data_IF_353962022108
#
_entry.id   IF_353962022108
#
_cell.length_a   1.000
_cell.length_b   1.000
_cell.length_c   1.000
_cell.angle_alpha   90.00
_cell.angle_beta   90.00
_cell.angle_gamma   90.00
#
_symmetry.space_group_name_H-M   'P 1'
#
loop_
_entity.id
_entity.type
_entity.pdbx_description
1 polymer ?
#
# COMPACT_ATOMS: atom_id res chain seq x y z
N UNK A 1 -1.23 -15.39 12.53
CA UNK A 1 -0.49 -14.85 11.62
C UNK A 1 -0.09 -13.69 12.25
N UNK A 2 -0.23 -13.27 13.36
CA UNK A 2 -0.03 -11.69 14.26
C UNK A 2 0.15 -12.01 15.36
N UNK A 3 0.84 -13.33 15.98
CA UNK A 3 1.00 -13.90 17.10
C UNK A 3 1.98 -13.26 17.51
N UNK A 4 3.20 -13.15 16.92
CA UNK A 4 4.07 -12.11 17.33
C UNK A 4 3.91 -10.62 17.97
N UNK A 5 3.08 -10.02 17.54
CA UNK A 5 2.45 -8.65 17.91
C UNK A 5 1.99 -9.44 19.82
N UNK A 6 1.46 -10.15 19.86
CA UNK A 6 1.23 -10.31 21.74
C UNK A 6 2.11 -10.79 22.47
N UNK A 7 3.28 -11.10 21.31
CA UNK A 7 5.02 -10.91 22.42
C UNK A 7 5.27 -9.64 22.37
N UNK A 8 4.97 -9.21 21.71
CA UNK A 8 5.97 -7.58 21.45
C UNK A 8 5.46 -7.14 22.92
N UNK A 9 6.80 -5.93 23.41
CA UNK A 9 6.63 -5.28 24.19
C UNK A 9 6.47 -3.88 23.79
N UNK A 10 5.94 -2.92 24.46
CA UNK A 10 5.45 -1.23 24.04
C UNK A 10 6.95 -1.04 23.56
N UNK A 11 7.72 -0.85 23.00
CA UNK A 11 8.86 -0.25 22.48
C UNK A 11 9.08 -0.98 21.20
N UNK A 12 9.07 -2.26 20.87
CA UNK A 12 8.50 -2.73 19.75
C UNK A 12 6.95 -2.72 18.79
N UNK A 13 6.14 -2.83 20.33
CA UNK A 13 4.89 -2.42 19.13
C UNK A 13 5.15 -0.81 18.31
N UNK A 14 5.28 -0.05 18.95
CA UNK A 14 5.83 1.13 18.86
C UNK A 14 6.32 1.63 17.27
N UNK A 15 7.48 0.59 17.51
CA UNK A 15 8.50 0.83 16.18
C UNK A 15 7.59 -0.08 14.88
N UNK A 16 7.07 -0.95 15.48
CA UNK A 16 5.86 -1.61 14.58
C UNK A 16 4.88 -0.55 13.44
N UNK A 17 4.22 0.00 14.67
CA UNK A 17 3.07 0.91 14.30
C UNK A 17 4.06 2.31 12.97
N UNK A 18 4.95 2.69 13.74
CA UNK A 18 5.73 3.73 13.20
C UNK A 18 6.45 3.06 11.63
N UNK A 19 6.29 1.82 11.47
CA UNK A 19 7.01 1.02 10.30
C UNK A 19 5.45 1.30 9.27
N UNK A 20 4.84 0.29 9.59
CA UNK A 20 3.34 0.77 9.21
C UNK A 20 3.07 1.81 8.53
N UNK A 21 2.88 3.16 9.29
CA UNK A 21 2.88 4.39 9.16
C UNK A 21 3.70 5.06 8.03
N UNK A 22 4.92 4.83 8.58
CA UNK A 22 5.54 5.38 7.45
C UNK A 22 5.68 4.49 5.65
N UNK A 23 5.02 3.22 5.93
CA UNK A 23 4.69 2.41 4.72
C UNK A 23 3.77 3.13 4.25
N UNK A 24 2.39 3.55 4.78
CA UNK A 24 1.17 4.09 4.10
C UNK A 24 1.61 5.14 3.42
N UNK A 25 2.30 6.01 4.50
CA UNK A 25 3.03 7.36 3.48
C UNK A 25 3.41 7.60 2.75
N UNK A 26 4.70 6.46 2.50
CA UNK A 26 5.29 5.94 1.31
C UNK A 26 4.47 6.14 0.25
N UNK A 27 3.05 5.04 0.26
CA UNK A 27 2.17 4.34 -0.55
C UNK A 27 1.48 5.88 -1.04
N UNK A 28 1.03 6.60 -0.29
CA UNK A 28 -0.02 7.67 -0.51
C UNK A 28 0.89 8.40 -1.24
N UNK A 29 2.56 8.39 -1.07
CA UNK A 29 2.65 10.36 -2.06
C UNK A 29 3.26 9.54 -2.97
N UNK A 30 3.43 8.21 -3.06
CA UNK A 30 3.92 7.83 -4.87
C UNK A 30 2.59 7.63 -5.73
N UNK A 31 2.79 8.45 -7.14
CA UNK A 31 1.64 8.39 -7.78
C UNK A 31 2.27 7.35 -9.21
N UNK A 32 3.36 7.26 -9.32
CA UNK A 32 3.61 6.39 -10.45
C UNK A 32 3.39 4.85 -9.86
N UNK A 33 2.45 4.90 -8.71
CA UNK A 33 2.60 3.46 -8.51
C UNK A 33 3.45 2.40 -8.26
N UNK A 34 4.78 2.95 -8.21
CA UNK A 34 6.09 2.35 -7.67
C UNK A 34 5.62 1.55 -6.07
N UNK A 35 4.84 1.70 -5.62
CA UNK A 35 4.80 1.13 -4.09
C UNK A 35 3.23 0.40 -4.40
N UNK A 36 2.69 -0.33 -5.06
CA UNK A 36 1.49 -0.79 -5.19
C UNK A 36 0.88 -1.83 -4.12
N UNK A 37 0.16 -2.85 -3.85
CA UNK A 37 -0.23 -3.82 -3.38
C UNK A 37 0.57 -5.00 -3.36
N UNK A 38 1.38 -4.82 -4.31
CA UNK A 38 1.90 -6.22 -5.61
C UNK A 38 3.28 -5.89 -5.46
N UNK A 39 3.89 -4.59 -4.26
CA UNK A 39 4.99 -4.57 -4.78
C UNK A 39 5.76 -5.06 -3.66
N UNK A 40 7.18 -5.45 -3.71
CA UNK A 40 7.91 -6.11 -2.74
C UNK A 40 8.16 -5.18 -1.43
N UNK A 41 8.26 -4.23 -1.68
CA UNK A 41 8.57 -3.27 -0.34
C UNK A 41 7.07 -2.79 0.40
N UNK A 42 5.90 -3.22 -0.12
CA UNK A 42 5.00 -3.24 0.57
C UNK A 42 5.16 -4.35 1.83
N UNK A 43 5.20 -5.61 0.87
CA UNK A 43 5.28 -7.09 1.24
C UNK A 43 6.00 -6.55 2.72
N UNK A 44 7.42 -5.81 2.49
CA UNK A 44 8.44 -6.31 3.20
C UNK A 44 7.76 -5.83 4.18
N UNK A 45 6.70 -5.01 4.70
CA UNK A 45 6.14 -4.32 6.13
C UNK A 45 5.34 -5.59 6.96
N UNK A 46 5.23 -6.88 6.94
CA UNK A 46 4.88 -7.81 7.01
C UNK A 46 5.84 -8.96 7.57
N UNK A 47 5.18 -9.67 8.57
CA UNK A 47 6.13 -10.43 8.83
C UNK A 47 6.87 -11.39 8.00
N UNK A 48 5.16 -12.18 7.15
CA UNK A 48 5.54 -13.15 6.41
C UNK A 48 5.92 -12.98 5.15
N UNK A 49 6.52 -11.49 4.72
CA UNK A 49 6.91 -10.85 3.69
C UNK A 49 6.40 -11.48 2.12
N UNK A 50 7.38 -12.62 1.72
CA UNK A 50 6.55 -13.56 0.52
C UNK A 50 6.12 -14.19 0.78
N UNK A 51 5.39 -14.59 1.89
CA UNK A 51 4.27 -15.77 2.01
C UNK A 51 2.63 -15.29 2.37
N UNK A 52 1.89 -15.17 1.57
CA UNK A 52 1.98 -16.35 0.36
C UNK A 52 2.82 -15.40 -1.15
N UNK A 53 3.42 -15.96 -1.89
CA UNK A 53 4.54 -15.44 -2.95
C UNK A 53 3.46 -14.25 -3.63
N UNK A 54 4.48 -13.56 -4.12
CA UNK A 54 3.69 -12.02 -4.41
C UNK A 54 3.39 -13.30 -5.52
N UNK A 55 2.13 -12.24 -6.14
CA UNK A 55 1.47 -12.74 -7.48
C UNK A 55 1.64 -11.40 -8.19
N UNK A 56 1.62 -10.86 -9.55
CA UNK A 56 1.13 -9.72 -10.46
C UNK A 56 0.20 -10.81 -10.95
N UNK A 57 -1.25 -9.71 -11.15
CA UNK A 57 -2.42 -9.38 -11.56
C UNK A 57 -2.33 -9.61 -13.48
N UNK A 58 -2.27 -10.14 -14.77
CA UNK A 58 -2.25 -9.37 -15.86
C UNK A 58 -3.02 -8.12 -16.08
N UNK A 59 -2.16 -7.83 -17.06
CA UNK A 59 -2.47 -6.50 -17.64
C UNK A 59 -3.74 -5.72 -17.31
N UNK A 60 -5.12 -6.40 -18.44
CA UNK A 60 -6.09 -6.24 -18.58
C UNK A 60 -6.96 -6.65 -16.89
N UNK A 61 -6.64 -7.54 -15.72
CA UNK A 61 -6.84 -7.19 -14.85
C UNK A 61 -6.75 -6.02 -14.00
N UNK A 62 -5.64 -5.97 -14.14
CA UNK A 62 -5.24 -4.69 -13.55
C UNK A 62 -5.21 -3.62 -13.56
N UNK A 63 -5.26 -3.05 -14.99
CA UNK A 63 -5.99 -1.86 -15.49
C UNK A 63 -7.47 -1.94 -14.77
N UNK A 64 -8.27 -3.07 -15.16
CA UNK A 64 -9.48 -2.92 -14.55
C UNK A 64 -9.81 -2.57 -13.15
N UNK A 65 -8.81 -2.84 -12.42
CA UNK A 65 -8.28 -2.67 -11.07
C UNK A 65 -8.39 -0.94 -10.55
N UNK A 66 -7.56 -0.69 -11.65
CA UNK A 66 -7.22 0.57 -11.89
C UNK A 66 -7.81 1.95 -11.73
N UNK A 67 -9.16 1.27 -12.75
CA UNK A 67 -10.43 2.02 -13.22
C UNK A 67 -11.76 2.21 -12.11
N UNK A 68 -11.60 1.14 -11.42
CA UNK A 68 -12.85 0.83 -10.59
C UNK A 68 -12.66 1.68 -8.99
N UNK A 69 -10.80 1.49 -8.66
CA UNK A 69 -10.22 2.34 -7.80
C UNK A 69 -10.93 4.23 -8.18
N UNK A 70 -10.33 4.24 -8.83
CA UNK A 70 -10.68 5.78 -9.72
C UNK A 70 -12.01 6.36 -9.32
N UNK A 71 -12.88 5.29 -10.21
CA UNK A 71 -14.43 5.54 -9.87
C UNK A 71 -14.99 5.68 -8.15
N UNK A 72 -14.41 4.80 -7.70
CA UNK A 72 -14.33 5.07 -6.29
C UNK A 72 -14.38 6.16 -5.06
N UNK A 73 -13.05 6.90 -5.91
CA UNK A 73 -12.68 8.50 -5.89
C UNK A 73 -13.71 9.08 -5.42
N UNK A 74 -14.12 9.02 -7.28
CA UNK A 74 -15.29 10.37 -7.76
C UNK A 74 -17.03 9.77 -6.65
N UNK A 75 -16.81 8.28 -6.06
CA UNK A 75 -18.34 8.46 -5.02
C UNK A 75 -17.84 8.92 -3.91
N UNK A 76 -16.67 8.65 -3.27
CA UNK A 76 -16.44 8.54 -1.54
C UNK A 76 -15.57 10.70 -1.43
N UNK A 77 -14.98 10.94 -2.57
CA UNK A 77 -14.08 11.91 -2.44
C UNK A 77 -14.31 13.12 -3.61
N UNK A 78 -16.12 13.20 -3.63
CA UNK A 78 -16.02 13.81 -5.54
C UNK A 78 -15.76 15.53 -5.32
N UNK A 79 -15.46 16.21 -3.87
CA UNK A 79 -14.99 17.03 -4.19
C UNK A 79 -13.34 17.44 -4.10
N UNK A 80 -12.75 16.18 -4.19
CA UNK A 80 -11.04 16.07 -3.88
C UNK A 80 -10.61 16.81 -5.55
N UNK A 81 -9.44 17.82 -5.28
CA UNK A 81 -9.06 18.12 -6.81
C UNK A 81 -8.05 17.50 -7.45
N UNK A 82 -8.18 17.19 -8.57
CA UNK A 82 -7.53 16.39 -9.61
C UNK A 82 -5.54 17.23 -9.20
N UNK A 83 -5.15 15.94 -9.23
CA UNK A 83 -3.71 16.07 -9.01
C UNK A 83 -2.98 15.34 -10.23
N UNK A 84 -2.27 16.61 -10.98
CA UNK A 84 -2.13 16.08 -12.54
C UNK A 84 -0.32 16.07 -12.32
N UNK A 85 0.24 16.49 -11.13
CA UNK A 85 1.49 16.04 -11.00
C UNK A 85 1.91 14.92 -10.98
N UNK A 86 2.96 14.73 -11.55
CA UNK A 86 4.08 12.94 -11.29
C UNK A 86 5.13 13.48 -10.17
N UNK A 87 5.04 12.69 -9.67
CA UNK A 87 5.97 12.57 -8.26
C UNK A 87 6.62 11.87 -8.50
N UNK A 88 7.27 10.82 -9.24
CA UNK A 88 8.78 10.52 -9.58
C UNK A 88 9.46 11.31 -10.59
N UNK A 89 9.08 12.05 -10.90
CA UNK A 89 9.72 13.09 -11.58
C UNK A 89 11.17 12.83 -11.75
#
# INVERSE_FOLDING_TARGET
MDDDLDGMDRDRLLAEVRKLRAGIRAHRDTTGYDLCWHHPDLWDLLPEKTEPSIAVPPWPKFMRGCIRYRQSLDEQAPDAPVHDKEFNG
#
